data_IF_757573599007
#
_entry.id   IF_757573599007
#
_cell.length_a   1.000
_cell.length_b   1.000
_cell.length_c   1.000
_cell.angle_alpha   90.00
_cell.angle_beta   90.00
_cell.angle_gamma   90.00
#
_symmetry.space_group_name_H-M   'P 1'
#
loop_
_entity.id
_entity.type
_entity.pdbx_description
1 polymer ?
#
# COMPACT_ATOMS: atom_id res chain seq x y z
N UNK A 1 4.75 -17.74 12.80
CA UNK A 1 5.81 -16.64 12.28
C UNK A 1 5.66 -15.28 13.71
N UNK A 2 6.50 -14.69 13.60
CA UNK A 2 6.52 -13.52 14.39
C UNK A 2 5.77 -12.46 13.81
N UNK A 3 5.63 -11.12 14.74
CA UNK A 3 4.79 -10.43 14.28
C UNK A 3 5.96 -9.70 13.05
N UNK A 4 6.93 -9.20 13.82
CA UNK A 4 8.47 -8.86 13.40
C UNK A 4 8.67 -9.47 11.90
N UNK A 5 8.32 -10.71 12.08
CA UNK A 5 8.85 -11.38 10.00
C UNK A 5 7.19 -10.66 9.31
N UNK A 6 6.25 -10.63 10.10
CA UNK A 6 4.90 -9.82 8.83
C UNK A 6 5.31 -8.49 8.40
N UNK A 7 6.17 -7.76 9.59
CA UNK A 7 6.42 -6.33 8.92
C UNK A 7 7.41 -6.45 8.15
N UNK A 8 8.36 -7.21 8.17
CA UNK A 8 9.50 -7.52 7.09
C UNK A 8 8.80 -7.95 6.00
N UNK A 9 8.13 -8.91 5.97
CA UNK A 9 7.87 -9.23 4.65
C UNK A 9 7.16 -8.18 3.86
N UNK A 10 5.79 -7.24 4.22
CA UNK A 10 5.49 -6.24 4.08
C UNK A 10 6.28 -5.45 3.23
N UNK A 11 6.70 -4.57 4.08
CA UNK A 11 8.63 -3.53 4.32
C UNK A 11 8.85 -4.35 2.84
N UNK A 12 9.62 -5.45 2.64
CA UNK A 12 10.43 -5.61 1.76
C UNK A 12 9.32 -6.02 0.57
N UNK A 13 8.61 -5.70 0.22
CA UNK A 13 7.56 -5.71 -1.07
C UNK A 13 7.38 -4.34 -1.35
N UNK A 14 7.43 -3.46 -0.62
CA UNK A 14 7.05 -1.61 -1.22
C UNK A 14 8.33 -1.40 -1.90
N UNK A 15 8.02 -0.59 -3.00
CA UNK A 15 8.73 0.00 -3.92
C UNK A 15 9.87 1.12 -2.90
N UNK A 16 10.74 0.91 -3.86
CA UNK A 16 11.84 2.46 -3.12
C UNK A 16 11.25 3.72 -3.54
N UNK A 17 11.49 4.31 -2.58
CA UNK A 17 10.87 5.28 -2.37
C UNK A 17 11.23 6.44 -4.22
N UNK A 18 12.22 5.96 -4.74
CA UNK A 18 12.51 6.97 -6.00
C UNK A 18 12.07 6.29 -7.06
N UNK A 19 11.22 4.85 -6.65
CA UNK A 19 10.54 4.57 -7.91
C UNK A 19 9.68 5.72 -8.32
N UNK A 20 9.08 5.52 -9.48
CA UNK A 20 7.99 6.36 -9.95
C UNK A 20 6.80 5.19 -10.30
N UNK A 21 5.47 5.18 -9.16
CA UNK A 21 4.84 4.16 -9.35
C UNK A 21 4.05 3.90 -11.23
N UNK A 22 3.64 5.10 -11.24
CA UNK A 22 2.96 5.35 -13.06
C UNK A 22 3.77 4.48 -13.68
N UNK A 23 5.41 4.78 -13.67
CA UNK A 23 6.18 4.11 -14.34
C UNK A 23 5.91 2.70 -14.42
N UNK A 24 6.34 2.24 -13.50
CA UNK A 24 5.72 0.78 -13.04
C UNK A 24 4.60 -0.26 -13.33
N UNK A 25 3.65 0.33 -12.70
CA UNK A 25 2.42 0.01 -13.15
C UNK A 25 1.86 0.00 -14.84
N UNK A 26 2.16 1.13 -15.18
CA UNK A 26 2.05 1.21 -16.52
C UNK A 26 2.84 0.57 -17.83
N UNK A 27 3.75 -0.14 -17.41
CA UNK A 27 4.61 -0.50 -18.38
C UNK A 27 4.69 -2.23 -18.47
N UNK A 28 3.81 -2.63 -19.10
CA UNK A 28 3.26 -4.27 -19.14
C UNK A 28 5.21 -5.30 -18.48
N UNK A 29 5.44 -4.55 -19.19
CA UNK A 29 7.70 -5.62 -19.30
C UNK A 29 7.26 -5.66 -18.00
N UNK A 30 7.99 -4.36 -17.51
CA UNK A 30 8.09 -4.06 -15.81
C UNK A 30 6.90 -5.13 -14.64
N UNK A 31 6.00 -4.23 -15.23
CA UNK A 31 5.07 -5.46 -14.29
C UNK A 31 5.47 -6.89 -14.09
N UNK A 32 5.04 -7.43 -15.44
CA UNK A 32 5.45 -8.62 -15.61
C UNK A 32 6.61 -9.43 -14.76
N UNK A 33 7.65 -8.67 -14.76
CA UNK A 33 9.26 -9.09 -14.05
C UNK A 33 8.79 -8.77 -13.16
N UNK A 34 8.20 -8.01 -12.39
CA UNK A 34 7.82 -7.38 -10.56
C UNK A 34 7.22 -8.78 -10.53
N UNK A 35 6.21 -9.15 -11.18
CA UNK A 35 5.09 -10.45 -10.88
C UNK A 35 5.72 -11.84 -10.59
N UNK A 36 6.84 -11.79 -11.40
CA UNK A 36 7.57 -13.05 -11.53
C UNK A 36 8.36 -13.04 -10.16
N UNK A 37 9.00 -11.70 -9.66
CA UNK A 37 9.83 -11.79 -8.59
C UNK A 37 9.10 -12.38 -7.24
N UNK A 38 7.66 -11.80 -7.38
CA UNK A 38 7.22 -11.89 -5.85
C UNK A 38 6.06 -12.34 -5.65
N UNK A 39 5.73 -13.23 -7.10
CA UNK A 39 4.60 -14.18 -6.39
C UNK A 39 4.30 -14.87 -5.83
N UNK A 40 5.64 -15.83 -5.32
CA UNK A 40 5.49 -16.18 -4.67
C UNK A 40 5.27 -16.05 -3.14
N UNK A 41 5.49 -14.79 -2.93
CA UNK A 41 5.24 -14.09 -1.63
C UNK A 41 3.54 -13.82 -1.29
N UNK A 42 2.73 -14.26 -2.29
CA UNK A 42 1.23 -14.04 -2.38
C UNK A 42 0.79 -15.27 -2.35
N UNK A 43 -0.86 -14.94 -1.54
CA UNK A 43 -1.15 -16.22 -1.65
C UNK A 43 -2.09 -16.57 -2.85
N UNK A 44 -2.47 -17.88 -3.21
CA UNK A 44 -2.85 -18.43 -4.76
C UNK A 44 -4.29 -17.15 -5.01
N UNK A 45 -5.00 -17.10 -3.41
CA UNK A 45 -6.33 -16.41 -3.50
C UNK A 45 -6.67 -14.69 -3.21
N UNK A 46 -5.29 -14.34 -3.35
CA UNK A 46 -5.09 -12.93 -2.68
C UNK A 46 -5.69 -11.60 -3.55
N UNK A 47 -6.44 -10.82 -2.76
CA UNK A 47 -7.01 -9.76 -3.04
C UNK A 47 -6.78 -8.25 -2.93
N UNK A 48 -7.45 -7.63 -3.10
CA UNK A 48 -6.72 -6.14 -2.47
C UNK A 48 -8.19 -5.15 -2.50
N UNK A 49 -8.13 -4.14 -1.79
CA UNK A 49 -9.10 -3.15 -2.23
C UNK A 49 -8.79 -1.94 -1.98
N UNK A 50 -9.87 -1.04 -2.11
CA UNK A 50 -9.46 0.36 -2.39
C UNK A 50 -10.59 1.70 -1.62
N UNK A 51 -10.35 1.30 -0.23
CA UNK A 51 -11.20 1.99 0.41
C UNK A 51 -11.07 3.62 0.29
N UNK A 52 -12.51 3.82 -0.37
CA UNK A 52 -12.52 5.33 -0.24
C UNK A 52 -14.27 6.00 -0.03
N UNK A 53 -14.02 6.71 1.22
CA UNK A 53 -14.98 7.14 1.90
C UNK A 53 -16.05 5.98 2.15
N UNK A 54 -17.40 5.64 1.79
CA UNK A 54 -18.38 4.48 2.53
C UNK A 54 -18.02 3.67 1.17
N UNK A 55 -17.39 3.77 0.31
CA UNK A 55 -17.05 2.75 -0.97
C UNK A 55 -16.07 1.39 -0.63
N UNK A 56 -16.19 0.57 -0.56
CA UNK A 56 -15.33 -0.36 -1.07
C UNK A 56 -15.19 -1.09 -2.26
N UNK A 57 -14.16 -1.48 -2.89
CA UNK A 57 -13.94 -1.89 -4.20
C UNK A 57 -12.76 -3.36 -4.19
N UNK A 58 -13.20 -4.25 -4.46
CA UNK A 58 -12.12 -5.53 -4.68
C UNK A 58 -11.79 -6.13 -6.23
N UNK A 59 -10.41 -6.20 -5.56
CA UNK A 59 -9.99 -6.51 -6.99
C UNK A 59 -9.07 -8.12 -6.89
N UNK A 60 -9.08 -8.84 -8.08
CA UNK A 60 -8.47 -9.77 -7.65
C UNK A 60 -6.95 -10.62 -8.10
N UNK A 61 -6.37 -11.13 -7.22
CA UNK A 61 -4.94 -11.75 -7.90
C UNK A 61 -4.13 -10.04 -7.70
N UNK A 62 -2.90 -10.41 -8.14
CA UNK A 62 -1.84 -9.03 -9.09
C UNK A 62 -1.91 -8.61 -9.89
N UNK A 63 -3.17 -9.24 -11.06
CA UNK A 63 -3.52 -8.34 -12.15
C UNK A 63 -4.25 -7.31 -11.51
N UNK A 64 -5.48 -7.73 -10.56
CA UNK A 64 -5.96 -7.09 -10.16
C UNK A 64 -5.57 -5.40 -9.18
N UNK A 65 -4.47 -6.09 -8.72
CA UNK A 65 -4.02 -4.98 -7.82
C UNK A 65 -3.06 -3.91 -8.36
N UNK A 66 -2.65 -4.58 -10.74
CA UNK A 66 -2.11 -3.91 -11.50
C UNK A 66 -3.71 -2.68 -11.80
N UNK A 67 -4.66 -3.52 -11.59
CA UNK A 67 -5.51 -2.83 -12.17
C UNK A 67 -5.89 -1.55 -11.45
N UNK A 68 -6.21 -1.78 -9.91
CA UNK A 68 -6.76 -0.90 -8.88
C UNK A 68 -5.56 0.10 -9.10
N UNK A 69 -4.29 0.29 -9.44
CA UNK A 69 -3.54 1.08 -9.35
C UNK A 69 -3.96 1.46 -10.82
N UNK A 70 -3.61 1.17 -11.71
CA UNK A 70 -4.23 2.15 -13.12
C UNK A 70 -5.05 3.17 -12.60
N UNK A 71 -6.23 2.49 -12.22
CA UNK A 71 -6.93 3.73 -11.88
C UNK A 71 -6.85 4.77 -11.08
N UNK A 72 -6.41 4.36 -9.82
CA UNK A 72 -5.77 5.93 -8.84
C UNK A 72 -4.60 6.48 -9.73
N UNK A 73 -4.06 5.72 -10.51
CA UNK A 73 -2.89 6.60 -11.27
C UNK A 73 -3.02 7.79 -12.38
N UNK A 74 -4.60 7.23 -13.07
CA UNK A 74 -5.10 8.07 -13.84
C UNK A 74 -4.91 9.56 -14.09
N UNK A 75 -4.98 10.52 -12.82
CA UNK A 75 -4.34 11.66 -13.17
C UNK A 75 -2.98 12.01 -13.06
N UNK A 76 -2.02 10.66 -12.61
CA UNK A 76 -0.81 11.60 -12.36
C UNK A 76 0.27 10.77 -13.69
N UNK A 77 0.87 12.12 -14.06
CA UNK A 77 2.34 11.92 -14.92
C UNK A 77 3.32 10.99 -13.83
N UNK A 78 3.66 11.43 -12.61
CA UNK A 78 4.49 10.67 -11.86
C UNK A 78 3.82 10.49 -10.22
N UNK A 79 4.07 9.57 -9.94
CA UNK A 79 3.66 9.13 -8.64
C UNK A 79 4.74 8.42 -7.68
N UNK A 80 5.00 8.21 -6.44
CA UNK A 80 6.02 8.10 -5.47
C UNK A 80 5.46 7.91 -4.55
N UNK A 81 5.97 7.21 -3.59
CA UNK A 81 5.60 6.67 -2.36
C UNK A 81 6.53 6.47 -1.10
N UNK A 82 6.65 6.76 0.03
CA UNK A 82 7.56 6.58 0.59
C UNK A 82 6.67 6.50 2.25
N UNK A 83 7.34 5.31 2.28
CA UNK A 83 6.70 4.73 4.05
C UNK A 83 6.89 5.53 5.31
N UNK A 84 6.16 5.88 6.01
CA UNK A 84 6.78 7.42 7.11
C UNK A 84 6.86 6.06 8.43
N UNK A 85 6.25 5.03 8.18
CA UNK A 85 6.39 4.15 9.72
C UNK A 85 5.19 3.08 9.23
N UNK A 86 5.27 2.14 9.87
CA UNK A 86 5.08 0.19 9.52
C UNK A 86 4.75 0.21 11.24
N UNK A 87 3.34 -0.67 11.13
CA UNK A 87 3.07 -0.85 12.44
C UNK A 87 2.45 -2.50 12.56
N UNK A 88 2.96 -2.64 13.72
CA UNK A 88 2.58 -4.09 13.83
C UNK A 88 0.99 -4.29 14.29
N UNK A 89 0.18 -4.76 13.91
CA UNK A 89 -0.87 -4.84 14.00
C UNK A 89 -1.39 -6.64 14.12
N UNK A 90 -0.42 -7.69 14.51
CA UNK A 90 -0.74 -9.16 14.67
C UNK A 90 -0.46 -9.44 13.06
N UNK A 91 -1.52 -10.40 12.66
CA UNK A 91 -1.74 -10.16 11.42
C UNK A 91 -1.84 -9.62 10.69
N UNK A 92 -1.94 -8.53 10.75
CA UNK A 92 -2.25 -7.07 9.66
C UNK A 92 -0.84 -5.84 9.96
N UNK A 93 -0.66 -5.66 9.16
CA UNK A 93 0.89 -4.47 9.02
C UNK A 93 -0.26 -3.48 8.22
N UNK A 94 0.24 -2.17 9.15
CA UNK A 94 -0.62 -1.07 8.76
C UNK A 94 0.74 -0.12 8.19
N UNK A 95 0.62 0.44 7.19
CA UNK A 95 2.26 1.36 6.49
C UNK A 95 1.17 2.32 6.23
N UNK A 96 1.97 3.51 6.74
CA UNK A 96 1.91 5.07 6.82
C UNK A 96 2.84 5.40 5.52
N UNK A 97 2.48 5.97 4.60
CA UNK A 97 3.10 6.62 4.00
C UNK A 97 2.86 7.93 3.29
N UNK A 98 3.87 9.06 3.39
CA UNK A 98 3.94 10.57 2.27
C UNK A 98 3.98 9.80 0.68
N UNK A 99 2.78 10.29 0.03
CA UNK A 99 3.07 9.94 -1.04
C UNK A 99 3.47 11.42 -1.73
N UNK A 100 4.00 11.52 -3.36
CA UNK A 100 4.50 12.37 -4.04
C UNK A 100 4.03 12.42 -5.39
N UNK A 101 3.41 13.59 -6.10
CA UNK A 101 3.04 13.24 -7.53
C UNK A 101 2.97 14.54 -8.19
N UNK A 102 3.27 14.48 -9.50
CA UNK A 102 2.92 15.34 -10.21
C UNK A 102 1.63 15.15 -11.25
N UNK A 103 0.52 15.71 -11.65
CA UNK A 103 -0.32 15.57 -12.16
C UNK A 103 -0.18 16.24 -13.70
N UNK A 104 -0.91 15.26 -14.40
CA UNK A 104 -0.64 14.92 -15.91
C UNK A 104 -0.40 16.57 -16.52
N UNK A 105 -1.07 17.43 -16.30
CA UNK A 105 -1.10 19.08 -16.45
C UNK A 105 -0.25 20.17 -15.66
N UNK A 106 0.22 19.58 -14.77
CA UNK A 106 1.15 20.30 -13.87
C UNK A 106 2.60 20.00 -13.48
N UNK A 107 3.29 21.51 -14.03
CA UNK A 107 4.67 21.01 -13.28
C UNK A 107 5.07 21.38 -12.07
N UNK A 108 4.33 21.12 -10.68
CA UNK A 108 4.54 21.26 -9.63
C UNK A 108 4.34 19.70 -8.97
N UNK A 109 4.64 19.39 -8.11
CA UNK A 109 4.49 17.83 -7.28
C UNK A 109 3.79 18.32 -6.04
N UNK A 110 2.63 17.72 -6.23
CA UNK A 110 1.99 17.58 -4.94
C UNK A 110 2.08 16.57 -3.73
N UNK A 111 2.10 16.84 -2.70
CA UNK A 111 2.17 15.96 -1.30
C UNK A 111 1.38 15.11 -0.90
N UNK A 112 1.36 14.21 0.00
CA UNK A 112 -0.16 13.97 0.61
C UNK A 112 0.41 12.98 1.59
N UNK A 113 -0.81 12.59 2.39
CA UNK A 113 -0.45 11.04 3.38
C UNK A 113 -1.82 10.42 3.08
N UNK A 114 -1.10 8.92 2.55
CA UNK A 114 -2.13 8.24 2.30
C UNK A 114 -1.66 6.69 3.27
N UNK A 115 -2.28 5.53 3.30
CA UNK A 115 -2.19 4.31 4.22
C UNK A 115 -2.54 3.37 3.52
N UNK A 116 -2.25 1.73 3.94
CA UNK A 116 -2.63 0.72 3.29
C UNK A 116 -2.41 -0.24 4.64
N UNK A 117 -3.60 -1.21 4.64
CA UNK A 117 -3.35 -2.22 5.46
C UNK A 117 -2.97 -4.00 4.99
N UNK A 118 -1.92 -4.62 4.92
CA UNK A 118 -1.56 -5.53 4.68
C UNK A 118 -1.78 -6.52 5.40
N UNK A 119 -2.88 -7.75 5.30
CA UNK A 119 -2.85 -9.08 5.57
C UNK A 119 -2.10 -10.34 5.55
N UNK A 120 -1.12 -10.93 6.41
CA UNK A 120 -0.06 -11.64 6.14
C UNK A 120 -0.93 -13.28 6.99
N UNK A 121 -1.37 -13.97 5.88
CA UNK A 121 -1.84 -15.04 6.33
C UNK A 121 -0.51 -16.71 5.95
N UNK A 122 -0.06 -17.53 6.56
CA UNK A 122 0.72 -18.58 6.76
C UNK A 122 2.13 -17.56 6.19
N UNK A 123 2.09 -17.12 6.21
CA UNK A 123 3.89 -16.55 5.88
C UNK A 123 4.08 -15.62 4.35
N UNK A 124 2.30 -15.36 4.28
CA UNK A 124 2.16 -15.17 2.81
C UNK A 124 1.18 -13.88 2.51
N UNK A 125 1.37 -13.27 1.87
CA UNK A 125 0.11 -11.74 1.79
C UNK A 125 -0.82 -12.20 0.87
N UNK A 126 -2.02 -11.96 2.10
CA UNK A 126 -3.40 -12.82 1.29
C UNK A 126 -4.38 -11.46 1.45
N UNK A 127 -4.17 -9.98 1.64
CA UNK A 127 -4.76 -8.96 1.49
C UNK A 127 -4.20 -8.01 1.38
N UNK A 128 -4.73 -6.78 0.56
CA UNK A 128 -4.08 -5.49 0.54
C UNK A 128 -5.28 -4.89 0.49
N UNK A 129 -4.95 -3.46 1.53
CA UNK A 129 -6.15 -2.79 1.33
C UNK A 129 -6.12 -1.24 1.36
N UNK A 130 -6.20 -0.38 0.53
CA UNK A 130 -5.08 0.70 0.20
C UNK A 130 -6.11 1.79 0.19
N UNK A 131 -6.10 3.28 1.66
CA UNK A 131 -6.96 3.92 2.17
C UNK A 131 -6.38 5.79 1.32
N UNK A 132 -7.18 6.27 0.92
CA UNK A 132 -6.72 7.60 0.64
C UNK A 132 -6.59 8.60 2.21
N UNK A 133 -7.02 8.10 3.02
CA UNK A 133 -6.90 8.95 4.32
C UNK A 133 -6.60 7.75 5.36
N UNK A 134 -6.17 8.65 6.10
CA UNK A 134 -4.82 7.77 7.29
C UNK A 134 -6.49 7.34 8.15
N UNK A 135 -6.66 8.15 8.43
CA UNK A 135 -8.16 8.26 9.77
C UNK A 135 -9.04 7.05 9.28
N UNK A 136 -9.50 6.68 8.11
CA UNK A 136 -10.08 5.56 7.72
C UNK A 136 -8.89 4.28 8.10
N UNK A 137 -7.93 3.68 7.72
CA UNK A 137 -6.96 3.07 7.96
C UNK A 137 -6.91 3.14 9.36
N UNK A 138 -6.74 3.94 10.07
CA UNK A 138 -6.53 3.57 11.91
C UNK A 138 -7.46 3.05 12.44
N UNK A 139 -8.76 3.46 11.90
CA UNK A 139 -10.00 3.23 12.24
C UNK A 139 -10.16 1.36 11.60
N UNK A 140 -10.13 0.85 10.73
CA UNK A 140 -10.05 -0.38 10.68
C UNK A 140 -9.31 -1.28 10.91
N UNK A 141 -8.01 -0.52 11.99
CA UNK A 141 -7.30 -1.49 12.69
C UNK A 141 -7.24 -1.04 14.20
N UNK A 142 -8.19 -0.04 14.40
CA UNK A 142 -8.50 0.04 15.77
C UNK A 142 -7.55 0.62 16.55
N UNK A 143 -6.98 1.52 15.66
CA UNK A 143 -5.67 2.65 16.73
C UNK A 143 -6.01 4.07 16.26
N UNK A 144 -7.97 4.18 15.92
CA UNK A 144 -8.01 5.66 16.22
C UNK A 144 -8.03 6.23 17.53
N UNK A 145 -7.55 7.43 17.81
CA UNK A 145 -7.48 8.16 19.21
C UNK A 145 -6.47 7.34 20.00
N UNK A 146 -5.18 7.24 19.36
CA UNK A 146 -4.03 6.98 19.91
C UNK A 146 -4.22 5.27 20.85
N UNK A 147 -4.94 4.37 20.69
CA UNK A 147 -5.40 3.73 21.18
C UNK A 147 -3.98 2.45 20.27
N UNK A 148 -3.99 1.44 21.68
CA UNK A 148 -2.99 0.60 20.92
C UNK A 148 -1.45 0.91 20.65
N UNK A 149 -0.86 0.30 20.25
CA UNK A 149 0.50 0.42 19.82
C UNK A 149 1.08 1.66 18.80
N UNK A 150 0.14 2.08 18.25
CA UNK A 150 0.30 3.48 17.56
C UNK A 150 1.14 4.07 17.84
N UNK A 151 2.29 4.62 17.13
CA UNK A 151 3.55 5.20 17.88
C UNK A 151 3.32 6.75 17.90
N UNK A 152 2.69 6.89 18.64
CA UNK A 152 2.80 8.42 19.00
C UNK A 152 3.88 9.76 18.61
N UNK A 153 5.20 8.88 19.61
CA UNK A 153 6.05 9.15 20.04
C UNK A 153 6.68 9.54 18.74
N UNK A 154 6.33 9.21 17.59
CA UNK A 154 6.93 9.45 16.44
C UNK A 154 6.72 10.90 16.06
N UNK A 155 5.47 11.49 16.44
CA UNK A 155 5.24 12.63 15.93
C UNK A 155 5.53 13.67 17.17
N UNK A 156 6.62 14.72 16.34
CA UNK A 156 7.32 15.82 16.98
C UNK A 156 6.17 16.44 17.98
#
# INVERSE_FOLDING_TARGET
MSEAANVELVVGLQPAPDVDLAQLFRDEKLWRELTEAVADFFQPDFECGFCRFDTEKTYAGLDGLRAMWLEWLTPWATYRTEIENAIDCGDRVLLLFHDFGRRKESTEEVRGTVAAIWTVRDGKIDRADFYPTRDDALKAVGLEDGCGSYVKEKEP
#
